data_IF_860762320682
#
_entry.id   IF_860762320682
#
_cell.length_a   1.000
_cell.length_b   1.000
_cell.length_c   1.000
_cell.angle_alpha   90.00
_cell.angle_beta   90.00
_cell.angle_gamma   90.00
#
_symmetry.space_group_name_H-M   'P 1'
#
loop_
_entity.id
_entity.type
_entity.pdbx_description
1 polymer ?
#
# COMPACT_ATOMS: atom_id res chain seq x y z
N UNK A 1 1.35 29.58 4.05
CA UNK A 1 2.36 28.10 4.43
C UNK A 1 3.17 28.41 5.39
N UNK A 2 3.37 27.84 6.16
CA UNK A 2 4.42 27.08 7.86
C UNK A 2 5.74 27.44 7.05
N UNK A 3 6.70 28.32 6.85
CA UNK A 3 8.24 28.84 6.40
C UNK A 3 8.71 27.17 6.90
N UNK A 4 8.69 26.31 7.73
CA UNK A 4 9.42 25.52 8.06
C UNK A 4 8.26 24.51 8.74
N UNK A 5 8.17 23.07 8.49
CA UNK A 5 7.62 22.10 9.49
C UNK A 5 8.18 20.60 8.82
N UNK A 6 7.96 19.61 9.77
CA UNK A 6 7.85 18.12 9.53
C UNK A 6 6.93 17.36 9.29
N UNK A 7 7.12 16.49 8.08
CA UNK A 7 6.82 15.45 7.88
C UNK A 7 7.01 14.19 8.37
N UNK A 8 6.28 13.14 8.41
CA UNK A 8 6.62 11.89 9.35
C UNK A 8 5.81 10.78 8.69
N UNK A 9 6.49 9.47 7.91
CA UNK A 9 5.95 8.40 7.85
C UNK A 9 6.49 7.36 8.32
N UNK A 10 6.09 6.13 8.54
CA UNK A 10 6.37 4.39 8.75
C UNK A 10 6.75 4.23 7.84
N UNK A 11 7.21 2.83 8.00
CA UNK A 11 6.97 1.42 6.57
C UNK A 11 7.61 0.16 7.60
N UNK A 12 7.15 -0.65 7.37
CA UNK A 12 7.61 -2.21 7.37
C UNK A 12 7.91 -2.75 7.02
N UNK A 13 8.78 -4.38 7.10
CA UNK A 13 9.45 -4.94 6.54
C UNK A 13 8.50 -5.72 6.40
N UNK A 14 8.57 -6.91 5.07
CA UNK A 14 7.90 -8.54 4.71
C UNK A 14 7.41 -9.08 6.08
N UNK A 15 8.31 -9.15 6.70
CA UNK A 15 8.57 -9.93 8.03
C UNK A 15 8.03 -9.76 9.47
N UNK A 16 7.30 -8.33 9.21
CA UNK A 16 6.89 -7.57 10.47
C UNK A 16 5.10 -8.72 10.66
N UNK A 17 4.76 -8.97 11.62
CA UNK A 17 3.89 -9.75 12.08
C UNK A 17 2.44 -9.26 11.50
N UNK A 18 1.66 -8.29 11.42
CA UNK A 18 0.71 -7.33 10.42
C UNK A 18 0.93 -7.79 8.86
N UNK A 19 2.16 -7.25 8.42
CA UNK A 19 2.21 -7.54 7.46
C UNK A 19 2.78 -8.99 6.33
N UNK A 20 2.78 -9.92 7.20
CA UNK A 20 3.01 -11.88 6.79
C UNK A 20 1.25 -11.60 7.09
N UNK A 21 0.53 -11.21 7.53
CA UNK A 21 -1.00 -11.47 7.44
C UNK A 21 -1.63 -11.18 6.28
N UNK A 22 -0.77 -9.90 5.95
CA UNK A 22 -1.26 -9.69 4.88
C UNK A 22 -0.93 -10.17 3.28
N UNK A 23 0.45 -10.14 3.50
CA UNK A 23 1.11 -11.33 2.40
C UNK A 23 0.20 -12.58 2.08
N UNK A 24 -0.13 -13.82 3.49
CA UNK A 24 -0.85 -14.73 3.38
C UNK A 24 -2.10 -14.81 2.78
N UNK A 25 -3.24 -13.46 3.10
CA UNK A 25 -4.03 -13.33 2.49
C UNK A 25 -4.29 -12.95 1.09
N UNK A 26 -2.98 -12.32 0.49
CA UNK A 26 -2.95 -12.26 -1.00
C UNK A 26 -2.59 -13.10 -1.67
N UNK A 27 -1.95 -14.38 -0.92
CA UNK A 27 -1.22 -15.37 -1.37
C UNK A 27 -2.56 -16.16 -1.76
N UNK A 28 -3.33 -16.31 -0.89
CA UNK A 28 -4.79 -17.15 -0.54
C UNK A 28 -5.49 -16.86 -1.98
N UNK A 29 -5.15 -14.93 -2.40
CA UNK A 29 -6.65 -14.28 -3.24
C UNK A 29 -5.38 -15.06 -4.57
N UNK A 30 -4.13 -14.82 -4.47
CA UNK A 30 -3.34 -14.66 -6.12
C UNK A 30 -3.87 -16.44 -6.17
N UNK A 31 -3.83 -17.15 -5.34
CA UNK A 31 -4.31 -18.61 -5.68
C UNK A 31 -5.23 -18.99 -6.56
N UNK A 32 -6.34 -18.11 -5.68
CA UNK A 32 -7.89 -18.31 -6.24
C UNK A 32 -7.69 -17.51 -7.89
N UNK A 33 -7.38 -16.20 -8.08
CA UNK A 33 -7.41 -15.80 -9.50
C UNK A 33 -6.63 -16.07 -11.01
N UNK A 34 -5.38 -17.26 -9.90
CA UNK A 34 -5.02 -17.68 -11.30
C UNK A 34 -5.30 -18.93 -11.93
N UNK A 35 -6.57 -19.93 -11.25
CA UNK A 35 -7.17 -20.56 -11.76
C UNK A 35 -9.08 -19.73 -12.15
N UNK A 36 -9.06 -19.29 -11.93
CA UNK A 36 -10.81 -18.74 -11.43
C UNK A 36 -10.77 -16.88 -11.88
N UNK A 37 -10.25 -16.43 -12.35
CA UNK A 37 -10.37 -15.05 -12.45
C UNK A 37 -11.86 -14.00 -12.17
N UNK A 38 -12.65 -14.93 -11.89
CA UNK A 38 -14.16 -14.62 -11.20
C UNK A 38 -14.39 -15.01 -9.93
N UNK A 39 -13.21 -15.80 -8.97
CA UNK A 39 -12.80 -15.52 -7.70
C UNK A 39 -13.40 -14.57 -6.99
N UNK A 40 -14.70 -14.23 -5.93
CA UNK A 40 -14.86 -13.72 -4.76
C UNK A 40 -14.17 -14.30 -3.39
N UNK A 41 -13.28 -13.42 -2.96
CA UNK A 41 -11.85 -13.35 -1.89
C UNK A 41 -12.50 -12.23 -0.70
N UNK A 42 -12.68 -12.76 0.52
CA UNK A 42 -12.58 -11.93 1.40
C UNK A 42 -12.15 -12.44 2.68
N UNK A 43 -10.07 -12.82 2.35
CA UNK A 43 -9.33 -13.30 3.00
C UNK A 43 -8.93 -12.71 4.02
N UNK A 44 -9.10 -13.11 5.39
CA UNK A 44 -8.57 -12.12 6.34
C UNK A 44 -7.26 -13.14 7.27
N UNK A 45 -6.40 -12.47 7.91
CA UNK A 45 -5.54 -13.81 8.91
C UNK A 45 -4.99 -13.32 10.24
N UNK A 46 -5.40 -13.78 11.03
CA UNK A 46 -4.28 -13.81 12.49
C UNK A 46 -3.63 -14.60 12.82
N UNK A 47 -2.59 -14.35 13.57
CA UNK A 47 -1.35 -15.07 13.47
C UNK A 47 -0.57 -14.57 15.04
N UNK A 48 -0.60 -15.81 16.13
CA UNK A 48 0.11 -15.13 17.44
C UNK A 48 0.89 -16.87 17.55
N UNK A 49 1.69 -16.06 18.47
CA UNK A 49 2.72 -17.76 19.05
C UNK A 49 1.84 -18.94 19.00
N UNK A 50 2.42 -19.69 18.16
CA UNK A 50 1.90 -21.05 17.89
C UNK A 50 0.56 -21.24 16.96
N UNK A 51 0.08 -20.74 16.59
CA UNK A 51 -1.37 -20.34 15.80
C UNK A 51 -1.13 -19.60 14.54
N UNK A 52 -1.73 -19.93 13.42
CA UNK A 52 -1.78 -18.99 12.29
C UNK A 52 -3.96 -19.69 12.35
N UNK A 53 -4.35 -18.60 11.86
CA UNK A 53 -5.85 -18.61 11.40
C UNK A 53 -5.83 -17.98 9.99
N UNK A 54 -6.34 -18.58 9.48
CA UNK A 54 -6.86 -18.12 7.96
C UNK A 54 -8.51 -18.23 8.26
N UNK A 55 -9.61 -17.10 8.12
CA UNK A 55 -10.41 -17.57 7.69
C UNK A 55 -11.33 -16.31 6.65
N UNK A 56 -12.42 -16.26 6.64
CA UNK A 56 -13.48 -15.20 5.91
C UNK A 56 -13.66 -15.76 4.33
N UNK A 57 -14.76 -15.44 3.65
CA UNK A 57 -15.33 -15.75 2.23
C UNK A 57 -14.98 -16.07 0.99
N UNK A 58 -14.99 -17.48 0.65
CA UNK A 58 -14.63 -17.45 -0.81
C UNK A 58 -15.76 -18.01 -1.52
N UNK A 59 -15.66 -17.58 -2.68
CA UNK A 59 -16.77 -17.98 -3.86
C UNK A 59 -15.78 -17.97 -5.37
N UNK A 60 -15.63 -19.60 -5.76
CA UNK A 60 -14.19 -19.90 -6.55
C UNK A 60 -14.16 -21.20 -6.70
N UNK A 61 -13.99 -21.43 -8.33
CA UNK A 61 -14.32 -23.04 -8.74
C UNK A 61 -12.58 -23.37 -8.62
N UNK A 62 -11.59 -22.39 -8.11
CA UNK A 62 -9.99 -23.05 -7.65
C UNK A 62 -10.71 -23.76 -6.26
N UNK A 63 -9.55 -24.00 -5.83
CA UNK A 63 -9.50 -25.04 -4.89
C UNK A 63 -7.61 -25.04 -4.48
N UNK A 64 -7.56 -23.61 -3.61
CA UNK A 64 -6.23 -23.67 -3.38
C UNK A 64 -5.66 -24.43 -2.00
N UNK A 65 -4.56 -24.90 -2.16
CA UNK A 65 -4.02 -25.75 -0.74
C UNK A 65 -4.07 -24.74 0.54
N UNK A 66 -4.71 -23.80 1.31
CA UNK A 66 -4.42 -22.75 2.26
C UNK A 66 -3.38 -23.04 3.39
N UNK A 67 -3.27 -23.90 4.11
CA UNK A 67 -2.42 -23.92 5.04
C UNK A 67 -0.88 -24.69 3.96
N UNK A 68 -0.49 -25.17 2.69
CA UNK A 68 0.93 -25.40 1.97
C UNK A 68 1.16 -23.71 1.68
N UNK A 69 -0.02 -22.53 1.41
CA UNK A 69 0.58 -21.54 1.30
C UNK A 69 0.63 -20.44 2.27
N UNK A 70 0.55 -20.65 3.51
CA UNK A 70 0.56 -20.12 4.85
C UNK A 70 1.79 -20.58 4.99
N UNK A 71 2.51 -21.86 5.34
CA UNK A 71 3.68 -22.40 5.50
C UNK A 71 4.65 -22.28 4.27
N UNK A 72 4.14 -21.75 3.26
CA UNK A 72 5.04 -21.18 2.09
C UNK A 72 5.81 -19.71 2.73
N UNK A 73 4.83 -18.98 2.72
CA UNK A 73 4.65 -17.52 3.05
C UNK A 73 5.68 -16.90 4.15
N UNK A 74 5.41 -17.93 5.08
CA UNK A 74 5.87 -17.99 6.19
C UNK A 74 7.41 -18.11 5.94
N UNK A 75 7.97 -19.08 5.74
CA UNK A 75 9.30 -19.66 5.17
C UNK A 75 9.75 -18.43 4.22
N UNK A 76 9.35 -17.94 3.45
CA UNK A 76 9.42 -17.15 2.19
C UNK A 76 9.91 -15.79 3.09
N UNK A 77 9.30 -15.70 4.29
CA UNK A 77 9.39 -14.16 5.11
C UNK A 77 10.48 -14.68 5.53
N UNK A 78 11.47 -16.10 6.02
CA UNK A 78 12.36 -16.10 6.21
C UNK A 78 12.52 -16.49 7.97
N UNK A 79 11.14 -17.24 8.36
CA UNK A 79 10.63 -17.88 9.43
C UNK A 79 10.29 -19.39 9.70
N UNK A 80 10.80 -20.10 10.74
CA UNK A 80 10.62 -21.50 10.89
C UNK A 80 8.58 -21.53 11.08
N UNK A 81 8.40 -22.52 10.32
CA UNK A 81 7.05 -22.27 10.08
C UNK A 81 6.46 -23.72 10.74
N UNK A 82 6.54 -23.76 12.68
CA UNK A 82 6.23 -24.53 13.48
C UNK A 82 4.70 -24.61 13.78
N UNK A 83 3.81 -23.56 13.07
CA UNK A 83 2.79 -22.87 13.42
C UNK A 83 1.76 -24.55 13.29
N UNK A 84 0.36 -24.28 14.48
CA UNK A 84 -0.57 -24.79 13.98
C UNK A 84 -1.63 -23.81 13.16
N UNK A 85 -1.98 -24.22 11.98
CA UNK A 85 -2.19 -23.54 10.97
C UNK A 85 -4.06 -24.18 11.06
N UNK A 86 -5.34 -23.05 11.21
CA UNK A 86 -6.06 -23.57 11.15
C UNK A 86 -6.81 -22.49 10.40
N UNK A 87 -7.94 -23.10 9.39
CA UNK A 87 -8.35 -22.48 7.95
C UNK A 87 -9.68 -22.90 8.54
N UNK A 88 -10.77 -21.72 8.47
CA UNK A 88 -12.03 -21.11 8.59
C UNK A 88 -12.97 -20.41 7.34
N UNK A 89 -12.39 -21.29 6.50
CA UNK A 89 -13.16 -20.78 5.04
C UNK A 89 -14.66 -20.90 4.54
N UNK A 90 -15.09 -20.13 4.25
CA UNK A 90 -16.66 -20.67 3.18
C UNK A 90 -17.22 -19.65 2.84
N UNK A 91 -18.38 -20.09 2.41
CA UNK A 91 -18.97 -19.70 0.77
C UNK A 91 -19.88 -18.31 1.48
N UNK A 92 -19.43 -17.68 0.62
CA UNK A 92 -20.28 -16.24 1.07
C UNK A 92 -21.56 -16.38 1.17
N UNK A 93 -21.89 -15.43 2.00
CA UNK A 93 -23.75 -15.43 1.93
C UNK A 93 -24.53 -14.87 0.99
N UNK A 94 -25.68 -15.84 0.54
CA UNK A 94 -26.16 -15.12 -0.80
C UNK A 94 -26.90 -14.28 -0.85
N UNK A 95 -27.15 -13.34 0.38
CA UNK A 95 -27.92 -12.08 0.49
C UNK A 95 -26.83 -11.23 0.03
N UNK A 96 -25.33 -11.14 0.58
CA UNK A 96 -23.90 -9.96 0.03
C UNK A 96 -23.98 -10.18 -1.66
N UNK A 97 -24.14 -11.79 -2.04
CA UNK A 97 -24.33 -11.89 -3.36
C UNK A 97 -25.17 -11.59 -4.54
N UNK A 98 -26.36 -11.63 -4.11
CA UNK A 98 -27.17 -10.82 -4.53
C UNK A 98 -27.47 -9.70 -4.97
N UNK A 99 -26.80 -8.86 -4.02
CA UNK A 99 -27.05 -6.61 -4.23
C UNK A 99 -25.91 -7.08 -4.56
N UNK A 100 -24.74 -7.60 -5.11
CA UNK A 100 -23.55 -7.34 -6.07
C UNK A 100 -23.82 -7.60 -6.94
N UNK A 101 -24.47 -8.72 -7.57
CA UNK A 101 -24.58 -9.61 -8.79
C UNK A 101 -25.34 -9.60 -9.57
N UNK A 102 -26.46 -8.20 -9.62
CA UNK A 102 -26.95 -7.82 -10.83
C UNK A 102 -26.49 -7.63 -12.08
N UNK A 103 -27.50 -7.34 -13.13
CA UNK A 103 -27.31 -6.99 -14.52
C UNK A 103 -25.69 -6.29 -14.74
N UNK A 104 -26.02 -5.13 -13.51
CA UNK A 104 -24.25 -4.48 -13.02
C UNK A 104 -23.71 -4.73 -12.15
N UNK A 105 -22.03 -5.16 -12.26
CA UNK A 105 -21.57 -5.11 -10.76
C UNK A 105 -21.65 -3.84 -9.87
N UNK A 106 -22.30 -4.10 -8.91
CA UNK A 106 -22.20 -2.92 -7.87
C UNK A 106 -21.35 -2.74 -6.84
N UNK A 107 -20.92 -2.24 -6.22
CA UNK A 107 -19.72 -1.81 -4.85
C UNK A 107 -20.58 -3.05 -3.95
N UNK A 108 -19.54 -3.92 -3.21
CA UNK A 108 -19.88 -5.12 -1.94
C UNK A 108 -20.25 -4.08 -1.21
N UNK A 109 -19.84 -2.83 -0.65
CA UNK A 109 -19.59 -2.33 0.76
C UNK A 109 -20.25 -0.73 0.34
N UNK A 110 -20.29 -0.14 1.19
CA UNK A 110 -20.09 1.40 1.56
C UNK A 110 -18.84 2.10 1.78
N UNK A 111 -18.14 2.94 1.38
CA UNK A 111 -16.97 3.34 1.92
C UNK A 111 -16.56 4.55 1.06
N UNK A 112 -15.63 5.49 1.76
CA UNK A 112 -14.77 6.38 1.11
C UNK A 112 -13.18 5.96 1.20
N UNK A 113 -12.86 6.16 0.10
CA UNK A 113 -11.30 5.74 -0.38
C UNK A 113 -10.27 6.88 -0.98
N UNK A 114 -9.27 7.20 -1.05
CA UNK A 114 -8.36 8.11 -0.63
C UNK A 114 -7.40 7.73 -1.87
N UNK A 115 -7.28 8.56 -2.86
CA UNK A 115 -5.99 8.45 -3.31
C UNK A 115 -4.89 9.83 -3.20
N UNK A 116 -3.52 9.57 -3.29
CA UNK A 116 -2.76 11.11 -3.60
C UNK A 116 -1.89 10.59 -4.73
N UNK A 117 -1.48 12.25 -4.62
CA UNK A 117 0.22 12.09 -5.74
C UNK A 117 0.83 13.40 -5.72
N UNK A 118 2.04 13.52 -5.66
CA UNK A 118 2.80 14.77 -5.25
C UNK A 118 3.64 14.63 -5.88
N UNK A 119 4.52 16.30 -6.52
CA UNK A 119 5.71 16.12 -7.10
C UNK A 119 6.97 15.73 -6.27
N UNK A 120 7.01 15.70 -5.51
CA UNK A 120 8.10 15.59 -4.81
C UNK A 120 9.43 14.46 -4.96
N UNK A 121 8.82 13.20 -6.01
CA UNK A 121 9.52 12.37 -6.25
C UNK A 121 9.53 11.68 -7.32
N UNK A 122 9.87 10.62 -7.33
CA UNK A 122 9.96 9.68 -9.16
C UNK A 122 8.78 9.54 -8.90
N UNK A 123 8.37 8.81 -7.70
CA UNK A 123 6.71 7.87 -7.79
C UNK A 123 5.50 8.41 -7.50
N UNK A 124 5.92 9.97 -7.80
CA UNK A 124 4.89 10.80 -7.12
C UNK A 124 4.29 10.48 -5.90
N UNK A 125 5.09 10.55 -4.87
CA UNK A 125 4.73 10.25 -2.75
C UNK A 125 5.45 11.12 -2.47
N UNK A 126 5.11 11.21 -1.36
CA UNK A 126 5.58 12.31 -0.27
C UNK A 126 6.87 11.69 -0.29
N UNK A 127 8.19 12.32 0.36
CA UNK A 127 9.74 12.17 0.32
C UNK A 127 9.67 11.39 1.24
N UNK A 128 9.25 11.04 2.71
CA UNK A 128 9.40 10.49 4.22
C UNK A 128 8.24 9.33 3.78
N UNK A 129 7.41 9.26 2.80
CA UNK A 129 7.22 7.88 2.68
C UNK A 129 7.89 6.63 2.19
N UNK A 130 8.61 7.38 0.91
CA UNK A 130 9.43 6.88 0.02
C UNK A 130 10.62 6.60 0.33
N UNK A 131 11.18 7.31 1.65
CA UNK A 131 12.20 7.13 2.24
C UNK A 131 11.82 5.59 3.18
N UNK A 132 10.90 5.65 3.89
CA UNK A 132 10.79 4.60 4.50
C UNK A 132 10.44 3.54 4.14
N UNK A 133 9.65 3.36 3.29
CA UNK A 133 9.76 2.08 2.53
C UNK A 133 10.91 1.63 1.55
N UNK A 134 11.82 2.44 1.36
CA UNK A 134 13.81 2.43 0.90
C UNK A 134 13.85 1.56 1.61
N UNK A 135 13.65 2.39 3.15
CA UNK A 135 14.75 1.74 3.89
C UNK A 135 14.24 -0.17 4.20
N UNK A 136 13.53 0.09 4.57
CA UNK A 136 12.53 -1.96 4.85
C UNK A 136 12.64 -2.51 3.65
N UNK A 137 12.75 -2.24 2.58
CA UNK A 137 13.07 -2.58 1.19
C UNK A 137 14.40 -2.88 1.19
N UNK A 138 15.54 -2.00 1.43
CA UNK A 138 16.64 -2.72 2.13
C UNK A 138 17.31 -3.36 3.02
N UNK A 139 15.99 -3.17 4.21
CA UNK A 139 16.84 -4.29 5.18
C UNK A 139 16.29 -5.79 5.01
N UNK A 140 14.99 -5.86 4.06
CA UNK A 140 14.87 -7.07 3.03
C UNK A 140 16.24 -7.36 2.75
N UNK A 141 16.40 -7.01 1.58
CA UNK A 141 17.13 -7.18 0.93
C UNK A 141 18.41 -7.37 1.57
N UNK A 142 18.97 -6.94 2.47
CA UNK A 142 20.18 -7.01 3.24
C UNK A 142 20.19 -8.04 3.45
N UNK A 143 19.27 -8.67 4.24
CA UNK A 143 19.25 -9.94 4.90
C UNK A 143 19.07 -10.75 3.73
N UNK A 144 18.48 -11.05 2.39
CA UNK A 144 17.96 -12.15 1.68
C UNK A 144 19.64 -12.54 1.00
N UNK A 145 20.03 -11.03 0.45
CA UNK A 145 21.50 -11.20 -0.01
C UNK A 145 22.69 -10.96 0.98
N UNK A 146 22.40 -11.88 1.79
CA UNK A 146 23.53 -11.51 3.38
C UNK A 146 24.43 -10.31 3.21
N UNK A 147 23.91 -9.21 3.01
CA UNK A 147 25.07 -7.71 2.76
C UNK A 147 25.20 -7.80 4.26
N UNK A 148 24.72 -8.35 5.48
CA UNK A 148 24.26 -7.75 6.78
C UNK A 148 23.96 -9.37 7.26
N UNK A 149 25.32 -9.37 7.86
CA UNK A 149 24.86 -10.95 8.69
C UNK A 149 24.33 -10.78 10.04
N UNK A 150 23.10 -11.48 10.68
CA UNK A 150 22.89 -11.39 11.80
C UNK A 150 21.69 -10.57 12.21
N UNK A 151 21.23 -10.21 10.85
CA UNK A 151 19.67 -9.64 10.92
C UNK A 151 18.59 -10.30 10.61
N UNK A 152 16.93 -9.90 11.24
CA UNK A 152 16.01 -10.69 11.18
C UNK A 152 15.32 -10.20 10.46
N UNK A 153 13.53 -10.82 9.81
CA UNK A 153 12.75 -10.76 9.19
C UNK A 153 12.04 -9.22 9.28
N UNK A 154 11.62 -9.24 10.99
CA UNK A 154 11.22 -8.51 11.51
C UNK A 154 11.53 -7.03 11.49
N UNK A 155 11.12 -5.62 10.92
CA UNK A 155 11.61 -4.40 11.29
C UNK A 155 10.80 -2.98 10.84
N UNK A 156 10.82 -2.28 11.06
CA UNK A 156 10.17 -1.02 10.92
C UNK A 156 11.07 0.29 10.66
N UNK A 157 11.09 0.97 10.00
CA UNK A 157 11.31 2.63 9.48
C UNK A 157 10.37 3.61 9.65
N UNK A 158 11.19 4.59 10.61
CA UNK A 158 10.02 6.20 10.66
C UNK A 158 11.34 6.91 9.75
N UNK A 159 10.88 7.95 9.16
CA UNK A 159 11.56 9.17 8.37
C UNK A 159 10.21 10.30 8.58
N UNK A 160 11.19 11.23 8.92
CA UNK A 160 10.96 12.47 9.41
C UNK A 160 11.42 13.43 8.54
N UNK A 161 11.11 14.26 7.68
CA UNK A 161 11.49 15.26 6.43
C UNK A 161 10.99 16.50 7.34
N UNK A 162 12.20 17.21 7.18
CA UNK A 162 11.97 18.89 7.23
C UNK A 162 11.68 19.28 5.89
N UNK A 163 10.34 20.18 5.73
CA UNK A 163 10.01 20.99 4.25
C UNK A 163 10.32 22.50 4.63
N UNK A 164 10.55 22.91 3.64
CA UNK A 164 10.65 24.50 3.71
C UNK A 164 10.18 25.34 2.68
N UNK A 165 8.89 25.60 2.38
CA UNK A 165 8.18 26.47 1.90
C UNK A 165 7.70 25.10 0.50
N UNK A 166 7.06 23.92 1.65
CA UNK A 166 6.60 23.18 0.43
C UNK A 166 7.24 21.77 -0.17
N UNK A 167 8.76 22.30 0.26
CA UNK A 167 9.78 21.43 -0.86
C UNK A 167 10.14 20.47 0.43
N UNK A 168 10.77 19.58 -0.02
CA UNK A 168 11.79 19.04 1.12
C UNK A 168 13.14 19.10 1.25
N UNK A 169 13.67 19.67 2.61
CA UNK A 169 14.21 20.35 2.84
C UNK A 169 15.65 19.06 2.92
N UNK A 170 15.70 18.67 4.02
CA UNK A 170 16.90 17.44 4.73
C UNK A 170 15.71 16.24 5.65
N UNK A 171 16.63 15.33 5.34
CA UNK A 171 15.92 14.29 6.76
C UNK A 171 16.57 14.94 8.34
N UNK A 172 15.28 15.07 8.77
CA UNK A 172 15.52 15.27 10.21
C UNK A 172 15.71 14.30 11.14
N UNK A 173 14.49 12.93 11.08
CA UNK A 173 15.13 11.81 11.92
C UNK A 173 14.87 10.93 11.01
N UNK A 174 15.45 9.71 11.66
CA UNK A 174 15.66 8.18 10.97
C UNK A 174 15.45 7.69 12.07
N UNK A 175 13.99 6.17 12.41
CA UNK A 175 14.22 5.47 13.39
C UNK A 175 14.51 4.00 12.50
N UNK A 176 15.17 3.33 13.22
CA UNK A 176 15.42 1.86 12.51
C UNK A 176 15.09 0.80 13.81
N UNK A 177 13.88 -0.01 13.73
CA UNK A 177 13.82 -1.18 14.46
C UNK A 177 14.15 -2.12 13.89
N UNK A 178 14.97 -2.68 13.99
CA UNK A 178 15.90 -4.15 13.07
C UNK A 178 16.22 -5.31 14.22
N UNK A 179 15.03 -6.55 13.53
CA UNK A 179 15.44 -7.76 14.07
C UNK A 179 16.93 -8.07 14.46
N UNK A 180 16.99 -8.47 15.24
CA UNK A 180 18.76 -9.12 15.28
C UNK A 180 19.15 -10.46 16.01
N UNK A 181 20.23 -11.10 15.88
CA UNK A 181 20.91 -12.40 16.15
C UNK A 181 21.28 -12.14 17.68
N UNK A 182 21.20 -13.15 18.71
CA UNK A 182 21.48 -12.51 20.39
C UNK A 182 22.97 -12.05 20.23
N UNK A 183 24.22 -12.53 19.69
CA UNK A 183 25.08 -12.76 19.71
C UNK A 183 25.69 -10.79 18.69
N UNK A 184 25.03 -10.45 17.95
CA UNK A 184 25.13 -9.08 16.54
C UNK A 184 25.25 -8.21 18.09
N UNK A 185 26.83 -7.60 17.18
CA UNK A 185 27.31 -6.32 18.12
C UNK A 185 26.13 -4.98 17.28
N UNK A 186 25.84 -4.34 19.06
CA UNK A 186 24.85 -3.22 18.38
C UNK A 186 25.26 -2.42 17.56
N UNK A 187 26.86 -1.54 17.59
CA UNK A 187 27.77 -0.99 16.90
C UNK A 187 27.81 -0.99 15.51
N UNK A 188 28.30 -2.55 15.33
CA UNK A 188 28.81 -2.94 13.78
C UNK A 188 27.41 -2.83 13.33
N UNK A 189 26.20 -3.44 13.87
CA UNK A 189 25.10 -3.08 13.33
C UNK A 189 24.72 -2.03 13.02
N UNK A 190 24.78 -0.67 13.55
CA UNK A 190 24.70 0.31 13.60
C UNK A 190 25.80 0.98 12.43
N UNK A 191 26.59 0.66 12.46
CA UNK A 191 27.36 1.17 11.07
C UNK A 191 27.11 0.68 10.03
N UNK A 192 26.88 -0.69 9.82
CA UNK A 192 26.14 -1.86 8.70
C UNK A 192 25.01 -1.21 8.19
N UNK A 193 23.91 -0.61 8.78
CA UNK A 193 22.65 -0.05 8.32
C UNK A 193 22.53 1.53 8.26
N UNK A 194 23.76 2.30 8.99
CA UNK A 194 23.79 3.31 8.68
C UNK A 194 24.37 3.25 6.89
N UNK A 195 25.07 2.58 6.51
CA UNK A 195 26.21 2.19 5.25
C UNK A 195 25.77 1.96 3.90
N UNK A 196 24.36 0.72 4.66
CA UNK A 196 24.32 -0.13 3.70
C UNK A 196 22.50 0.52 3.43
N UNK A 197 22.00 0.63 4.30
CA UNK A 197 20.55 0.89 4.19
C UNK A 197 20.21 2.20 4.08
N UNK A 198 20.54 3.87 5.69
CA UNK A 198 20.49 4.52 5.17
C UNK A 198 21.35 5.52 4.04
N UNK A 199 22.34 5.48 4.19
CA UNK A 199 22.97 5.73 2.70
C UNK A 199 22.21 5.76 1.28
N UNK A 200 22.26 4.22 1.36
CA UNK A 200 21.41 4.05 0.14
C UNK A 200 20.05 4.81 -0.50
N UNK A 201 19.35 4.28 1.24
CA UNK A 201 17.56 4.90 1.11
C UNK A 201 17.59 6.28 0.67
N UNK A 202 18.74 7.17 1.13
CA UNK A 202 18.66 8.90 0.98
C UNK A 202 19.17 9.65 0.35
N UNK A 203 19.83 9.03 -0.59
CA UNK A 203 20.94 9.42 -2.03
C UNK A 203 19.95 10.40 -2.33
N UNK A 204 19.15 10.78 -2.47
CA UNK A 204 18.18 11.64 -3.23
C UNK A 204 17.69 13.14 -2.16
N UNK A 205 17.58 12.64 -0.45
CA UNK A 205 17.60 13.82 0.07
C UNK A 205 18.64 13.65 0.95
N UNK A 206 18.61 15.06 1.40
CA UNK A 206 19.92 15.47 2.51
C UNK A 206 20.01 15.21 3.60
N UNK A 207 21.30 14.11 4.33
CA UNK A 207 21.02 14.09 5.53
C UNK A 207 22.57 14.88 5.80
N UNK A 208 22.46 15.68 7.00
CA UNK A 208 23.81 16.35 7.71
C UNK A 208 23.84 15.72 9.16
N UNK A 209 24.66 16.54 9.80
CA UNK A 209 25.22 16.89 11.18
C UNK A 209 23.83 16.91 12.29
N UNK A 210 23.05 17.20 11.82
CA UNK A 210 21.85 17.45 12.55
C UNK A 210 21.08 16.55 12.54
N UNK A 211 20.69 15.36 11.55
CA UNK A 211 19.90 14.46 11.06
C UNK A 211 20.38 13.06 12.36
N UNK A 212 19.12 12.77 13.15
CA UNK A 212 18.89 12.12 14.39
C UNK A 212 18.92 10.60 13.50
N UNK A 213 19.65 9.74 13.89
CA UNK A 213 19.68 8.31 13.47
C UNK A 213 19.42 7.44 15.10
N UNK A 214 18.61 6.95 14.94
CA UNK A 214 18.03 6.15 16.17
C UNK A 214 18.11 4.75 15.64
N UNK A 215 18.84 3.84 15.94
CA UNK A 215 18.52 2.50 15.16
C UNK A 215 18.42 1.20 16.80
N UNK A 216 17.59 0.61 17.12
CA UNK A 216 16.99 -0.30 17.91
C UNK A 216 16.95 0.85 19.21
N UNK A 217 16.28 1.75 19.34
CA UNK A 217 16.58 2.48 21.11
C UNK A 217 15.85 1.97 21.34
N UNK A 218 15.27 1.18 21.82
CA UNK A 218 14.76 0.18 22.98
C UNK A 218 15.43 -0.67 23.58
N UNK A 219 16.97 -0.62 22.37
CA UNK A 219 17.87 -1.99 22.69
C UNK A 219 17.61 -3.11 21.65
N UNK A 220 17.57 -4.56 22.69
CA UNK A 220 17.58 -5.44 21.92
C UNK A 220 16.24 -5.95 20.99
N UNK A 221 16.17 -6.44 20.14
CA UNK A 221 15.55 -6.81 19.20
C UNK A 221 15.61 -7.97 18.74
N UNK A 222 15.86 -9.39 19.52
CA UNK A 222 16.05 -10.78 18.74
C UNK A 222 14.63 -11.45 18.90
N UNK A 223 13.32 -11.33 19.66
CA UNK A 223 12.27 -12.39 19.40
C UNK A 223 11.29 -10.97 18.31
N UNK A 224 11.25 -12.01 16.82
CA UNK A 224 10.34 -10.76 16.07
C UNK A 224 9.32 -11.83 15.25
N UNK A 225 8.79 -11.50 14.69
CA UNK A 225 7.72 -11.93 14.00
C UNK A 225 6.38 -12.60 15.15
N UNK A 226 5.74 -13.53 14.33
CA UNK A 226 4.57 -13.93 15.70
C UNK A 226 4.70 -14.12 16.56
N UNK A 227 5.96 -15.01 16.73
CA UNK A 227 6.27 -15.06 18.46
C UNK A 227 6.39 -13.78 19.48
N UNK A 228 6.73 -12.41 18.93
CA UNK A 228 7.09 -11.26 19.71
C UNK A 228 5.63 -10.46 19.54
N UNK A 229 4.64 -10.82 18.57
CA UNK A 229 3.14 -9.62 18.36
C UNK A 229 2.58 -10.24 17.79
N UNK A 230 1.57 -10.34 18.04
CA UNK A 230 0.11 -10.97 16.90
C UNK A 230 -0.03 -9.91 15.63
N UNK A 231 -0.21 -10.42 14.59
CA UNK A 231 -0.44 -9.61 13.38
C UNK A 231 -1.77 -10.15 13.16
N UNK A 232 -2.28 -9.31 12.36
CA UNK A 232 -3.74 -9.50 11.85
C UNK A 232 -3.70 -9.02 10.01
N UNK A 233 -4.51 -9.46 9.49
CA UNK A 233 -4.45 -8.83 8.15
C UNK A 233 -5.30 -7.35 8.35
N UNK A 234 -4.94 -6.06 7.85
CA UNK A 234 -5.49 -5.03 7.36
C UNK A 234 -4.83 -3.73 8.88
N UNK A 235 -4.18 -4.33 9.58
CA UNK A 235 -3.37 -3.51 10.38
C UNK A 235 -2.33 -2.41 9.90
N UNK A 236 -1.67 -2.60 9.15
CA UNK A 236 -0.88 -1.25 8.59
C UNK A 236 -1.24 -0.87 7.29
N UNK A 237 -2.26 -0.22 6.98
CA UNK A 237 -3.36 0.71 6.20
C UNK A 237 -2.27 2.10 5.87
N UNK A 238 -2.00 2.48 7.16
CA UNK A 238 -0.76 3.65 6.54
C UNK A 238 0.30 3.37 6.08
N UNK A 239 1.20 2.08 6.22
CA UNK A 239 2.14 1.60 5.47
C UNK A 239 1.69 1.13 4.02
N UNK A 240 0.24 0.73 3.81
CA UNK A 240 -0.15 0.24 2.38
C UNK A 240 -0.01 1.39 2.05
N UNK A 241 -0.21 2.56 2.21
CA UNK A 241 -1.12 3.50 1.31
C UNK A 241 0.57 4.64 1.75
N UNK A 242 -0.06 5.67 2.48
CA UNK A 242 0.83 6.96 2.39
C UNK A 242 1.50 7.70 4.00
N UNK A 243 1.93 6.70 4.29
CA UNK A 243 2.65 6.14 5.78
C UNK A 243 1.79 7.22 6.88
N UNK A 244 0.59 7.74 6.81
CA UNK A 244 -0.27 8.77 8.05
C UNK A 244 -0.15 9.90 7.40
N UNK A 245 0.34 10.66 6.31
CA UNK A 245 0.16 12.12 5.44
C UNK A 245 -1.09 11.97 5.01
N UNK A 246 -1.96 11.21 4.50
CA UNK A 246 -3.45 11.32 3.42
C UNK A 246 -4.12 10.57 4.49
N UNK A 247 -5.84 11.19 4.23
CA UNK A 247 -6.81 10.80 4.74
C UNK A 247 -7.00 9.13 4.66
N UNK A 248 -7.32 8.83 5.28
CA UNK A 248 -7.87 7.03 4.91
C UNK A 248 -8.98 6.60 5.31
N UNK A 249 -9.81 5.82 4.33
CA UNK A 249 -11.42 5.40 4.54
C UNK A 249 -11.39 4.31 5.43
N UNK A 250 -10.42 3.64 6.26
CA UNK A 250 -10.50 2.65 7.17
C UNK A 250 -10.57 1.03 6.73
N UNK A 251 -10.50 1.37 5.24
CA UNK A 251 -10.91 -0.01 4.56
C UNK A 251 -9.78 -0.99 4.75
N UNK A 252 -9.32 -2.08 4.93
CA UNK A 252 -8.21 -2.90 4.66
C UNK A 252 -7.94 -3.45 3.08
N UNK A 253 -6.85 -3.62 2.19
CA UNK A 253 -6.41 -4.11 1.27
C UNK A 253 -6.43 -5.42 1.04
N UNK A 254 -5.77 -5.95 1.60
CA UNK A 254 -4.96 -7.24 1.36
C UNK A 254 -5.88 -7.97 1.56
N UNK A 255 -6.36 -9.54 1.32
CA UNK A 255 -7.70 -10.41 1.08
C UNK A 255 -8.74 -10.12 0.24
N UNK A 256 -8.44 -9.03 -0.14
CA UNK A 256 -10.34 -8.47 -0.96
C UNK A 256 -9.91 -9.39 -2.28
N UNK A 257 -10.62 -9.03 -3.19
CA UNK A 257 -10.44 -9.09 -4.57
C UNK A 257 -11.20 -8.07 -5.12
N UNK A 258 -10.95 -7.72 -6.80
CA UNK A 258 -10.96 -6.48 -6.93
C UNK A 258 -12.60 -6.22 -7.16
N UNK A 259 -13.35 -7.11 -6.78
CA UNK A 259 -14.81 -6.84 -6.59
C UNK A 259 -15.56 -5.39 -5.06
N UNK A 260 -14.50 -5.30 -4.07
CA UNK A 260 -14.49 -4.76 -3.26
C UNK A 260 -13.84 -3.54 -3.28
N UNK A 261 -14.63 -1.96 -3.02
CA UNK A 261 -14.44 -1.30 -3.38
C UNK A 261 -13.09 -0.18 -2.33
N UNK A 262 -13.13 -1.13 -1.73
CA UNK A 262 -11.92 -0.71 -0.31
C UNK A 262 -10.83 -0.87 -1.18
N UNK A 263 -10.35 -1.69 -1.93
CA UNK A 263 -8.90 -1.99 -2.73
C UNK A 263 -9.29 -1.58 -3.81
N UNK A 264 -10.46 -1.55 -4.70
CA UNK A 264 -10.43 -0.89 -6.27
C UNK A 264 -10.51 0.49 -6.27
N UNK A 265 -11.26 0.73 -5.28
CA UNK A 265 -11.62 2.46 -5.18
C UNK A 265 -10.40 3.16 -4.49
N UNK A 266 -8.98 2.39 -4.05
CA UNK A 266 -7.91 3.06 -3.09
C UNK A 266 -7.49 3.03 -4.17
N UNK A 267 -6.87 1.88 -5.35
CA UNK A 267 -6.16 2.37 -6.72
C UNK A 267 -6.95 2.99 -7.27
N UNK A 268 -7.96 2.65 -7.77
CA UNK A 268 -8.59 4.25 -8.49
C UNK A 268 -8.12 5.15 -8.13
N UNK A 269 -8.17 5.68 -7.47
CA UNK A 269 -8.28 6.85 -6.50
C UNK A 269 -6.52 7.61 -6.71
N UNK A 270 -5.56 6.76 -6.21
CA UNK A 270 -4.43 6.86 -6.91
C UNK A 270 -4.00 6.86 -8.29
N UNK A 271 -4.57 6.06 -8.88
CA UNK A 271 -4.05 6.00 -10.44
C UNK A 271 -4.72 7.32 -11.02
N UNK A 272 -5.86 7.85 -10.95
CA UNK A 272 -6.27 9.21 -10.96
C UNK A 272 -5.57 10.56 -10.72
N UNK A 273 -5.25 10.35 -9.29
CA UNK A 273 -4.20 11.53 -8.58
C UNK A 273 -2.67 11.41 -9.36
N UNK A 274 -2.33 10.54 -9.95
CA UNK A 274 -0.78 9.73 -10.39
C UNK A 274 -0.98 10.84 -11.54
N UNK A 275 -2.42 10.34 -12.82
CA UNK A 275 -2.50 11.42 -13.67
C UNK A 275 -2.58 12.35 -14.01
N UNK A 276 -3.17 13.05 -12.59
CA UNK A 276 -3.18 14.23 -12.74
C UNK A 276 -2.21 15.26 -12.93
N UNK A 277 -0.95 14.95 -11.68
CA UNK A 277 0.15 15.14 -11.62
C UNK A 277 0.55 15.24 -12.76
N UNK A 278 1.26 13.62 -12.99
CA UNK A 278 1.96 12.94 -14.35
C UNK A 278 1.98 14.13 -15.19
N UNK A 279 0.45 14.64 -15.72
CA UNK A 279 -0.17 15.51 -17.01
C UNK A 279 0.35 17.05 -16.62
N UNK A 280 0.93 17.86 -15.36
CA UNK A 280 1.40 18.90 -14.96
C UNK A 280 0.01 19.56 -14.87
N UNK A 281 -1.04 19.21 -14.45
CA UNK A 281 -2.64 19.71 -13.90
C UNK A 281 -2.49 20.43 -12.25
N UNK A 282 -1.65 19.68 -11.54
CA UNK A 282 -1.52 20.36 -10.45
C UNK A 282 -0.19 19.72 -10.10
N UNK A 283 0.37 20.32 -8.67
CA UNK A 283 1.62 19.59 -8.16
C UNK A 283 1.16 18.68 -7.05
N UNK A 284 0.14 18.67 -6.21
CA UNK A 284 -0.47 17.72 -5.50
C UNK A 284 -2.04 17.87 -5.60
N UNK A 285 -2.10 16.46 -5.92
CA UNK A 285 -3.29 16.12 -5.88
C UNK A 285 -4.08 14.76 -4.81
N UNK A 286 -5.46 15.16 -4.11
CA UNK A 286 -5.93 14.04 -3.29
C UNK A 286 -7.38 13.92 -3.96
N UNK A 287 -7.61 12.35 -4.67
CA UNK A 287 -8.97 12.18 -4.77
C UNK A 287 -9.34 11.41 -3.59
N UNK A 288 -10.97 11.78 -3.50
CA UNK A 288 -11.90 10.83 -2.68
C UNK A 288 -13.26 10.21 -3.94
N UNK A 289 -13.59 8.95 -3.10
CA UNK A 289 -14.43 8.42 -4.31
C UNK A 289 -15.35 7.51 -3.12
N UNK A 290 -16.72 7.87 -2.94
CA UNK A 290 -17.30 7.14 -2.10
C UNK A 290 -18.51 6.12 -2.82
N UNK A 291 -18.66 5.29 -2.04
CA UNK A 291 -19.90 4.09 -2.74
C UNK A 291 -21.25 3.91 -1.57
N UNK A 292 -21.64 3.56 -2.40
CA UNK A 292 -23.00 2.99 -1.37
C UNK A 292 -23.12 1.41 -2.16
N UNK A 293 -23.45 0.74 -0.55
CA UNK A 293 -23.16 -1.08 -1.07
C UNK A 293 -24.88 -1.24 -2.32
N UNK A 294 -24.63 -1.78 -3.09
CA UNK A 294 -25.01 -2.11 -4.31
C UNK A 294 -24.89 -1.33 -5.64
N UNK A 295 -24.85 0.18 -5.25
CA UNK A 295 -24.30 1.21 -6.29
C UNK A 295 -23.07 0.41 -7.13
N UNK A 296 -23.47 0.71 -9.25
CA UNK A 296 -22.48 0.87 -9.78
C UNK A 296 -21.67 2.28 -10.00
N UNK A 297 -22.18 2.91 -9.81
CA UNK A 297 -21.99 4.24 -9.93
C UNK A 297 -21.12 5.17 -8.14
N UNK A 298 -19.93 5.95 -7.85
CA UNK A 298 -20.14 6.23 -6.95
C UNK A 298 -20.65 7.06 -6.14
N UNK A 299 -21.27 7.49 -4.82
CA UNK A 299 -22.10 9.09 -4.97
C UNK A 299 -21.50 10.23 -4.64
N UNK A 300 -19.88 10.10 -4.60
CA UNK A 300 -18.71 11.10 -4.64
C UNK A 300 -17.61 10.84 -5.35
N UNK A 301 -17.47 11.77 -6.49
CA UNK A 301 -15.68 12.14 -6.96
C UNK A 301 -15.18 13.32 -6.75
N UNK A 302 -14.09 13.47 -5.68
CA UNK A 302 -14.08 14.89 -5.46
C UNK A 302 -12.73 14.62 -5.94
N UNK A 303 -11.79 15.73 -6.40
CA UNK A 303 -10.47 16.44 -6.05
C UNK A 303 -10.46 17.57 -5.66
N UNK A 304 -9.12 17.41 -4.85
CA UNK A 304 -8.54 18.58 -4.13
C UNK A 304 -6.72 18.50 -4.70
N UNK A 305 -6.90 19.82 -4.81
CA UNK A 305 -5.23 19.87 -5.63
C UNK A 305 -5.19 21.01 -4.46
N UNK A 306 -5.42 21.25 -3.28
CA UNK A 306 -4.58 22.73 -2.46
C UNK A 306 -4.33 23.68 -2.97
N UNK A 307 -5.08 24.25 -3.53
CA UNK A 307 -4.82 25.44 -4.75
C UNK A 307 -3.61 25.31 -5.63
N UNK A 308 -3.38 24.01 -6.04
CA UNK A 308 -2.08 23.82 -6.63
C UNK A 308 -2.29 23.54 -8.58
N UNK A 309 -3.82 23.46 -8.61
CA UNK A 309 -4.43 23.42 -9.55
C UNK A 309 -4.08 24.12 -10.96
N UNK A 310 -4.25 24.09 -11.83
CA UNK A 310 -3.98 24.52 -13.39
C UNK A 310 -5.10 25.19 -13.30
N UNK A 311 -5.99 24.13 -13.12
CA UNK A 311 -7.83 24.63 -13.30
C UNK A 311 -8.29 24.00 -12.04
N UNK A 312 -9.70 24.74 -11.73
CA UNK A 312 -9.95 24.77 -10.03
C UNK A 312 -10.79 23.50 -9.94
N UNK A 313 -10.99 22.77 -9.14
CA UNK A 313 -10.78 21.26 -8.62
C UNK A 313 -12.57 20.95 -8.92
N UNK A 314 -13.06 21.57 -9.09
CA UNK A 314 -14.55 20.93 -9.88
C UNK A 314 -14.50 20.84 -11.40
N UNK A 315 -13.85 21.87 -12.12
CA UNK A 315 -13.32 21.54 -13.19
C UNK A 315 -12.46 20.39 -13.67
N UNK A 316 -11.48 19.74 -12.42
CA UNK A 316 -10.95 18.67 -12.96
C UNK A 316 -11.54 17.64 -12.34
N UNK A 317 -13.12 17.66 -11.47
CA UNK A 317 -13.58 16.36 -11.10
C UNK A 317 -14.48 16.28 -12.84
N UNK A 318 -14.98 17.64 -13.35
CA UNK A 318 -15.44 16.82 -14.50
C UNK A 318 -14.99 15.99 -15.40
N UNK A 319 -13.50 16.79 -15.81
CA UNK A 319 -12.68 15.96 -16.78
C UNK A 319 -12.30 14.63 -16.77
N UNK A 320 -12.13 14.39 -14.85
CA UNK A 320 -12.11 12.80 -14.59
C UNK A 320 -12.90 12.19 -15.04
N UNK A 321 -13.85 12.53 -14.37
CA UNK A 321 -15.59 11.80 -14.90
C UNK A 321 -15.80 11.32 -16.07
N UNK A 322 -14.93 11.76 -17.24
CA UNK A 322 -15.18 11.94 -18.44
C UNK A 322 -13.79 11.02 -19.18
N UNK A 323 -13.13 10.78 -18.64
CA UNK A 323 -11.57 9.86 -18.64
C UNK A 323 -11.84 8.96 -18.24
N UNK A 324 -12.18 8.52 -16.32
CA UNK A 324 -12.07 7.33 -16.10
C UNK A 324 -13.31 6.64 -15.76
N UNK A 325 -13.54 5.39 -15.92
CA UNK A 325 -14.89 4.31 -15.67
C UNK A 325 -14.30 3.67 -13.72
N UNK A 326 -15.32 4.75 -12.79
CA UNK A 326 -15.39 4.64 -11.53
C UNK A 326 -16.33 3.58 -11.14
N UNK A 327 -17.26 2.73 -11.92
CA UNK A 327 -17.51 1.39 -11.76
C UNK A 327 -16.87 0.48 -11.43
N UNK A 328 -17.30 -0.96 -10.41
CA UNK A 328 -16.12 -1.80 -9.80
C UNK A 328 -15.72 -2.55 -11.12
N UNK A 329 -16.60 -2.41 -12.32
CA UNK A 329 -16.25 -3.59 -13.49
C UNK A 329 -15.18 -2.27 -14.31
N UNK A 330 -15.40 -1.02 -14.28
CA UNK A 330 -14.74 -0.73 -14.98
C UNK A 330 -13.14 -0.56 -14.20
N UNK A 331 -12.76 -0.16 -13.12
CA UNK A 331 -11.60 -0.60 -12.43
C UNK A 331 -10.79 -1.94 -12.31
N UNK A 332 -12.01 -2.92 -12.51
CA UNK A 332 -10.74 -4.23 -12.57
C UNK A 332 -10.94 -4.25 -13.91
N UNK A 333 -11.18 -3.99 -14.84
CA UNK A 333 -10.62 -3.90 -16.32
C UNK A 333 -9.56 -2.98 -16.50
N UNK A 334 -9.52 -1.37 -16.06
CA UNK A 334 -8.64 -0.87 -16.12
C UNK A 334 -7.47 -0.98 -15.20
N UNK A 335 -7.68 -1.60 -13.98
CA UNK A 335 -6.57 -1.37 -12.91
C UNK A 335 -6.10 -3.49 -13.10
N UNK A 336 -6.77 -4.12 -14.06
CA UNK A 336 -5.61 -5.42 -14.43
C UNK A 336 -6.23 -6.16 -13.13
N UNK A 337 -7.35 -6.53 -11.80
CA UNK A 337 -7.68 -6.52 -10.58
C UNK A 337 -8.00 -8.16 -10.84
N UNK A 338 -8.12 -8.67 -11.70
CA UNK A 338 -8.31 -9.99 -12.46
C UNK A 338 -7.71 -11.10 -12.49
N UNK A 339 -6.16 -10.55 -12.10
CA UNK A 339 -4.91 -11.35 -11.94
C UNK A 339 -4.17 -11.10 -11.31
N UNK A 340 -3.59 -12.80 -10.87
CA UNK A 340 -2.47 -12.78 -9.72
C UNK A 340 -1.61 -12.00 -9.52
N UNK A 341 -1.44 -11.20 -8.68
CA UNK A 341 -0.23 -10.07 -8.44
C UNK A 341 0.06 -9.43 -7.33
N UNK A 342 -1.08 -9.66 -6.42
CA UNK A 342 -1.88 -9.15 -5.11
C UNK A 342 -0.42 -9.57 -3.91
N UNK A 343 0.11 -10.49 -3.53
CA UNK A 343 0.56 -10.76 -2.69
C UNK A 343 2.13 -10.14 -3.29
N UNK A 344 2.76 -9.86 -4.36
CA UNK A 344 4.10 -8.90 -4.80
C UNK A 344 3.58 -7.53 -4.46
N UNK A 345 2.30 -6.89 -4.68
CA UNK A 345 2.40 -5.39 -3.87
C UNK A 345 2.26 -5.11 -2.43
N UNK A 346 1.93 -6.16 -1.63
CA UNK A 346 1.42 -6.12 -0.47
C UNK A 346 2.67 -5.92 0.38
N UNK A 347 3.99 -6.22 -0.05
CA UNK A 347 5.02 -6.00 1.18
C UNK A 347 5.19 -4.66 1.85
N UNK A 348 5.06 -4.00 1.09
CA UNK A 348 5.58 -2.59 1.19
C UNK A 348 3.97 -1.48 1.01
N UNK A 349 4.32 -0.46 0.80
CA UNK A 349 3.52 0.46 0.02
C UNK A 349 2.68 -0.08 -0.97
N UNK A 350 1.46 -0.23 -1.21
CA UNK A 350 0.80 -0.36 -2.41
C UNK A 350 1.04 0.24 -3.78
N UNK A 351 1.45 1.40 -3.55
CA UNK A 351 2.15 2.44 -4.69
C UNK A 351 3.49 2.87 -4.82
N UNK A 352 4.16 1.80 -4.70
CA UNK A 352 5.11 1.75 -4.98
C UNK A 352 5.96 0.87 -5.94
N UNK A 353 4.73 0.37 -6.68
CA UNK A 353 5.37 -0.91 -7.79
C UNK A 353 4.91 -0.41 -8.90
N UNK A 354 6.27 0.22 -9.86
CA UNK A 354 5.84 0.94 -11.14
C UNK A 354 5.48 -0.19 -12.44
N UNK A 355 5.35 -1.12 -11.89
CA UNK A 355 4.87 -2.16 -13.12
C UNK A 355 3.07 -2.54 -12.27
N UNK A 356 2.42 -1.98 -11.29
CA UNK A 356 1.21 -2.10 -11.21
C UNK A 356 0.17 -1.13 -12.00
N UNK A 357 -0.89 -1.56 -12.50
CA UNK A 357 -1.67 -0.81 -13.33
C UNK A 357 -2.34 0.27 -13.10
N UNK A 358 -2.61 0.43 -11.71
CA UNK A 358 -2.40 1.76 -11.03
C UNK A 358 -1.30 2.67 -10.64
N UNK A 359 -0.02 2.31 -11.12
CA UNK A 359 1.00 3.27 -10.64
C UNK A 359 1.59 3.81 -12.51
N UNK A 360 0.42 3.26 -13.50
CA UNK A 360 0.89 3.76 -15.19
C UNK A 360 0.47 5.38 -14.56
N UNK A 361 0.92 6.17 -15.92
CA UNK A 361 0.60 7.36 -16.06
C UNK A 361 0.00 7.63 -17.60
N UNK A 362 -0.65 6.73 -18.47
CA UNK A 362 -1.24 6.59 -19.66
C UNK A 362 -2.21 7.53 -20.12
N UNK A 363 -2.57 8.30 -18.77
CA UNK A 363 -4.07 8.80 -18.77
C UNK A 363 -3.63 9.98 -19.07
N UNK A 364 -2.36 10.41 -18.97
CA UNK A 364 -2.26 12.08 -19.74
C UNK A 364 -2.26 12.95 -20.20
N UNK A 365 -2.51 12.28 -21.43
CA UNK A 365 -2.70 13.27 -22.84
C UNK A 365 -4.22 13.28 -22.72
N UNK A 366 -4.69 12.25 -22.81
CA UNK A 366 -6.17 11.99 -22.55
C UNK A 366 -6.83 13.15 -22.11
N UNK A 367 -6.21 13.46 -20.57
CA UNK A 367 -6.65 14.23 -19.58
C UNK A 367 -6.05 15.85 -19.80
N UNK A 368 -5.06 15.65 -20.80
CA UNK A 368 -4.88 17.49 -20.90
C UNK A 368 -5.85 17.56 -22.21
N UNK A 369 -6.23 16.31 -23.55
CA UNK A 369 -7.09 17.05 -24.30
C UNK A 369 -8.40 17.16 -23.71
N UNK A 370 -9.44 16.50 -22.63
CA UNK A 370 -10.56 16.69 -21.98
C UNK A 370 -10.50 17.65 -21.67
N UNK A 371 -9.56 18.48 -20.60
CA UNK A 371 -9.58 19.83 -20.35
C UNK A 371 -9.61 20.70 -21.41
N UNK A 372 -8.85 20.81 -22.32
CA UNK A 372 -8.87 21.32 -23.50
C UNK A 372 -10.48 21.65 -24.11
N UNK A 373 -10.60 20.43 -24.74
CA UNK A 373 -12.38 20.44 -24.69
C UNK A 373 -13.28 20.74 -23.94
N UNK A 374 -13.27 20.73 -22.57
CA UNK A 374 -13.97 21.40 -21.61
C UNK A 374 -13.78 22.79 -21.84
N UNK A 375 -12.35 23.27 -22.08
CA UNK A 375 -12.04 24.44 -22.26
C UNK A 375 -13.05 25.32 -23.02
N UNK A 376 -13.07 24.56 -24.43
CA UNK A 376 -13.43 25.05 -25.37
C UNK A 376 -14.93 25.23 -25.62
N UNK A 377 -15.93 24.04 -24.36
CA UNK A 377 -17.30 23.76 -24.44
C UNK A 377 -17.84 25.09 -23.27
N UNK A 378 -17.04 25.81 -22.60
CA UNK A 378 -17.44 26.82 -21.40
C UNK A 378 -16.92 28.20 -22.42
N UNK A 379 -16.57 28.00 -23.13
CA UNK A 379 -16.03 30.12 -23.39
C UNK A 379 -17.21 30.14 -24.91
#
# INVERSE_FOLDING_TARGET
MKDKYILTAESVTAGHPDKLCDTIADNVLDACLKEDPNARVACEVLATAGKILVAGELRTTASPDVEAIVRQTVRNAGYDCNYHVEVRLHTQSPDIAGAVDGDTLGAGDQGIMYGYACWETVELLPAPVVLANRITSLLTTCREEKLISGIGPDGKAQVSVQYAFGVPERVDTIVISCQHDADKDPDELREELCRLVIARACHDVRIDEQTKILINPSGRFVLGGFEADTGLTGRKLMVDTYGGLVPHGGGALSGKDGTKVDRSGAYMARYVAKNIVAAGLADVCTVSLAYAIGQAEPVAVEIDTQESGYYDDAFLTEAVRRVFDFTPTGMIRALDLDKPFFAEVCNNCHFMHPQAAWEQTDKTEKLRMTCAELEDERT
#
